data_IF_930879667414
#
_entry.id   IF_930879667414
#
_cell.length_a   1.000
_cell.length_b   1.000
_cell.length_c   1.000
_cell.angle_alpha   90.00
_cell.angle_beta   90.00
_cell.angle_gamma   90.00
#
_symmetry.space_group_name_H-M   'P 1'
#
loop_
_entity.id
_entity.type
_entity.pdbx_description
1 polymer ?
#
# COMPACT_ATOMS: atom_id res chain seq x y z
N UNK A 1 1.39 -17.19 -10.95
CA UNK A 1 1.70 -15.28 -10.29
C UNK A 1 0.91 -14.83 -9.07
N UNK A 2 0.72 -15.58 -8.17
CA UNK A 2 -0.20 -15.14 -7.49
C UNK A 2 0.76 -14.01 -5.87
N UNK A 3 0.06 -12.57 -5.86
CA UNK A 3 0.87 -11.40 -5.46
C UNK A 3 0.98 -12.09 -3.65
N UNK A 4 2.13 -12.04 -3.02
CA UNK A 4 2.07 -12.56 -1.41
C UNK A 4 1.13 -12.08 -0.33
N UNK A 5 0.25 -12.61 0.20
CA UNK A 5 -0.36 -12.54 1.32
C UNK A 5 -0.02 -11.19 2.19
N UNK A 6 1.48 -11.60 2.15
CA UNK A 6 2.12 -10.76 3.30
C UNK A 6 2.22 -9.46 3.15
N UNK A 7 2.00 -8.88 1.62
CA UNK A 7 2.13 -7.73 1.59
C UNK A 7 1.02 -6.50 2.23
N UNK A 8 1.57 -5.36 2.36
CA UNK A 8 0.59 -4.56 3.24
C UNK A 8 0.60 -3.26 2.64
N UNK A 9 1.37 -2.90 1.40
CA UNK A 9 1.37 -1.42 1.04
C UNK A 9 2.00 -2.01 -0.34
N UNK A 10 1.58 -1.31 -1.36
CA UNK A 10 2.11 -0.99 -2.77
C UNK A 10 2.74 0.61 -2.94
N UNK A 11 3.84 0.71 -3.15
CA UNK A 11 4.38 1.96 -3.35
C UNK A 11 4.77 1.75 -5.04
N UNK A 12 4.05 3.11 -5.86
CA UNK A 12 4.59 2.99 -7.69
C UNK A 12 4.77 4.61 -8.07
N UNK A 13 5.78 5.00 -9.12
CA UNK A 13 5.42 5.84 -9.24
C UNK A 13 5.02 6.05 -10.68
N UNK A 14 4.17 5.66 -11.04
CA UNK A 14 3.31 5.87 -12.14
C UNK A 14 1.84 4.90 -11.86
N UNK A 15 0.88 5.45 -12.61
CA UNK A 15 -0.24 5.30 -12.17
C UNK A 15 -0.55 3.88 -13.04
N UNK A 16 -1.40 2.88 -12.41
CA UNK A 16 -2.01 1.62 -12.57
C UNK A 16 -2.70 1.07 -13.05
N UNK A 17 -3.51 0.89 -14.20
CA UNK A 17 -5.01 1.06 -14.57
C UNK A 17 -5.69 -0.10 -13.74
N UNK A 18 -7.16 0.23 -13.32
CA UNK A 18 -7.56 -0.91 -12.87
C UNK A 18 -7.74 -2.08 -13.24
N UNK A 19 -7.75 -2.48 -14.20
CA UNK A 19 -8.08 -3.82 -14.77
C UNK A 19 -6.63 -4.62 -14.88
N UNK A 20 -5.50 -3.84 -14.91
CA UNK A 20 -4.13 -4.32 -14.20
C UNK A 20 -4.02 -4.85 -13.01
N UNK A 21 -4.68 -3.81 -11.62
CA UNK A 21 -4.19 -4.12 -10.63
C UNK A 21 -5.40 -5.35 -10.58
N UNK A 22 -6.78 -5.21 -11.03
CA UNK A 22 -7.62 -6.98 -11.01
C UNK A 22 -6.52 -8.17 -11.42
N UNK A 23 -6.18 -7.70 -12.57
CA UNK A 23 -5.21 -9.12 -13.35
C UNK A 23 -4.35 -9.19 -12.12
N UNK A 24 -3.81 -8.75 -11.54
CA UNK A 24 -2.64 -8.92 -10.64
C UNK A 24 -3.27 -9.47 -9.19
N UNK A 25 -4.29 -9.18 -9.24
CA UNK A 25 -5.02 -9.75 -7.66
C UNK A 25 -4.32 -8.73 -6.39
N UNK A 26 -4.17 -7.79 -7.06
CA UNK A 26 -3.99 -6.55 -6.02
C UNK A 26 -4.92 -5.75 -5.45
N UNK A 27 -5.15 -6.24 -4.49
CA UNK A 27 -6.24 -5.62 -3.08
C UNK A 27 -5.66 -4.92 -2.14
N UNK A 28 -4.39 -4.89 -1.86
CA UNK A 28 -3.70 -3.81 -0.89
C UNK A 28 -3.88 -2.41 -1.65
N UNK A 29 -3.64 -1.71 -0.34
CA UNK A 29 -3.46 0.28 -0.94
C UNK A 29 -2.28 0.14 -1.58
N UNK A 30 -2.32 0.86 -3.11
CA UNK A 30 -1.18 1.58 -3.46
C UNK A 30 -0.72 2.87 -3.62
N UNK A 31 0.08 3.71 -2.50
CA UNK A 31 0.57 4.53 -2.98
C UNK A 31 1.19 5.02 -3.91
N UNK A 32 0.55 5.99 -4.84
CA UNK A 32 1.23 6.82 -6.29
C UNK A 32 2.06 7.73 -5.89
N UNK A 33 3.34 7.94 -5.60
CA UNK A 33 4.86 8.70 -5.47
C UNK A 33 5.20 9.62 -6.67
N UNK A 34 6.00 10.87 -6.35
CA UNK A 34 6.36 11.28 -7.55
C UNK A 34 7.94 10.48 -8.05
N UNK A 35 8.04 9.97 -9.48
CA UNK A 35 9.45 9.72 -9.86
C UNK A 35 10.56 10.30 -9.33
N UNK A 36 10.68 11.39 -9.10
CA UNK A 36 11.90 11.84 -7.89
C UNK A 36 10.82 12.23 -6.71
N UNK A 37 11.34 11.36 -5.53
CA UNK A 37 10.46 11.77 -4.26
C UNK A 37 10.83 12.67 -3.70
N UNK A 38 9.55 13.03 -3.26
CA UNK A 38 9.81 14.77 -2.42
C UNK A 38 9.22 14.05 -1.00
N UNK A 39 9.83 15.38 0.13
CA UNK A 39 9.50 15.00 1.24
C UNK A 39 7.44 14.67 1.82
N UNK A 40 6.83 14.93 0.79
CA UNK A 40 5.79 14.65 0.98
C UNK A 40 4.97 13.46 0.38
N UNK A 41 6.29 12.61 -0.18
CA UNK A 41 6.13 11.40 -0.77
C UNK A 41 6.16 10.42 0.75
N UNK A 42 7.18 10.73 1.17
CA UNK A 42 7.23 9.78 2.31
C UNK A 42 6.68 10.35 3.65
N UNK A 43 5.72 11.54 3.69
CA UNK A 43 4.91 11.63 4.83
C UNK A 43 3.38 10.87 4.24
N UNK A 44 3.25 10.57 3.39
CA UNK A 44 2.05 10.06 2.45
C UNK A 44 2.40 8.27 3.00
N UNK A 45 3.00 8.24 2.79
CA UNK A 45 3.70 6.75 3.23
C UNK A 45 3.96 6.57 4.55
N UNK A 46 4.54 6.96 4.94
CA UNK A 46 4.00 7.18 7.00
C UNK A 46 3.11 7.28 7.02
N UNK A 47 2.32 8.25 6.90
CA UNK A 47 0.82 8.14 7.20
C UNK A 47 -0.14 6.65 7.00
N UNK A 48 0.11 6.40 5.50
CA UNK A 48 -0.38 5.07 5.33
C UNK A 48 -0.27 3.95 6.11
N UNK A 49 1.00 3.45 6.35
CA UNK A 49 1.78 2.65 7.17
C UNK A 49 1.65 2.27 8.61
N UNK A 50 1.36 3.63 9.22
CA UNK A 50 1.01 4.32 10.31
C UNK A 50 -0.84 3.38 10.57
N UNK A 51 -1.42 4.06 9.61
CA UNK A 51 -3.32 3.54 9.36
C UNK A 51 -2.56 1.82 9.27
N UNK A 52 -2.12 1.60 8.92
CA UNK A 52 -2.07 0.08 8.58
C UNK A 52 -1.34 -0.70 9.60
N UNK A 53 -0.30 -0.29 10.38
CA UNK A 53 -0.28 -0.77 11.46
C UNK A 53 -1.35 -0.71 12.81
N UNK A 54 -1.95 0.28 12.71
CA UNK A 54 -2.68 0.64 14.17
C UNK A 54 -3.79 -0.45 13.59
N UNK A 55 -4.86 -0.86 12.60
CA UNK A 55 -5.38 -1.49 11.89
C UNK A 55 -5.06 -3.19 12.39
N UNK A 56 -3.88 -3.42 12.33
CA UNK A 56 -2.94 -4.99 12.57
C UNK A 56 -3.11 -4.82 14.23
N UNK A 57 -2.50 -3.77 14.52
CA UNK A 57 -2.57 -3.54 16.52
C UNK A 57 -3.71 -4.26 16.96
N UNK A 58 -4.78 -3.41 16.32
CA UNK A 58 -6.46 -3.63 16.93
C UNK A 58 -6.83 -5.04 17.06
N UNK A 59 -6.60 -5.29 15.41
CA UNK A 59 -7.01 -6.38 15.42
C UNK A 59 -6.05 -7.52 16.08
N UNK A 60 -5.64 -7.96 16.12
CA UNK A 60 -4.40 -8.49 16.81
C UNK A 60 -4.86 -8.86 18.70
N UNK A 61 -5.27 -7.48 18.93
CA UNK A 61 -5.97 -7.43 20.41
C UNK A 61 -7.35 -8.25 20.69
N UNK A 62 -7.86 -8.22 19.87
CA UNK A 62 -9.31 -8.70 19.48
C UNK A 62 -9.41 -10.18 19.43
N UNK A 63 -8.50 -11.21 19.44
CA UNK A 63 -7.77 -12.51 19.03
C UNK A 63 -7.37 -13.21 20.47
#
# INVERSE_FOLDING_TARGET
>A
NQVDPVVDLYISDFSVSPEVLTSLRINQPIIYVNTRWLESDYVKINDNLAKIARKKFIANKKN
#
